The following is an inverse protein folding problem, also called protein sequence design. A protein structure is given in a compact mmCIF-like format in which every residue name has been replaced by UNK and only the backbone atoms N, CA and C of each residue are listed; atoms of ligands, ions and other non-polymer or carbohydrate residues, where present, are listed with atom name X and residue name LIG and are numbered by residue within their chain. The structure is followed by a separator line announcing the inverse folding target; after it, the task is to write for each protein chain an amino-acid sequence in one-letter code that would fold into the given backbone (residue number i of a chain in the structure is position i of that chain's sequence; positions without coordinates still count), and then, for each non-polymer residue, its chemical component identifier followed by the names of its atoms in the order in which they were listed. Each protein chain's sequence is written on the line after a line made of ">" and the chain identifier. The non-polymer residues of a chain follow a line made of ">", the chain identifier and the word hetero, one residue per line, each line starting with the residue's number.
data_IF_018758370597
#
_entry.id   IF_018758370597
#
_cell.length_a   1.000
_cell.length_b   1.000
_cell.length_c   1.000
_cell.angle_alpha   90.00
_cell.angle_beta   90.00
_cell.angle_gamma   90.00
#
_symmetry.space_group_name_H-M   'P 1'
#
loop_
_entity.id
_entity.type
_entity.pdbx_description
1 polymer ?
#
# COMPACT_ATOMS: atom_id res chain seq x y z
N UNK A 1 20.81 -16.23 14.69
CA UNK A 1 19.89 -17.33 14.19
C UNK A 1 18.26 -17.35 14.29
N UNK A 2 17.24 -17.10 14.28
CA UNK A 2 15.53 -17.01 14.77
C UNK A 2 15.71 -18.44 15.67
N UNK A 3 15.13 -18.34 16.67
CA UNK A 3 15.19 -19.21 17.51
C UNK A 3 13.57 -19.93 17.72
N UNK A 4 13.42 -21.69 16.78
CA UNK A 4 12.48 -22.23 16.90
C UNK A 4 10.73 -21.59 17.72
N UNK A 5 11.80 -21.12 19.21
CA UNK A 5 10.58 -21.34 19.86
C UNK A 5 9.57 -19.83 19.84
N UNK A 6 10.45 -18.74 19.12
CA UNK A 6 9.98 -17.89 18.73
C UNK A 6 8.73 -18.08 18.27
N UNK A 7 8.54 -18.86 17.49
CA UNK A 7 6.94 -18.85 16.45
C UNK A 7 7.71 -18.28 14.82
N UNK A 8 8.62 -17.87 14.53
CA UNK A 8 8.95 -17.25 13.52
C UNK A 8 9.87 -18.02 12.51
N UNK A 9 9.52 -17.84 11.30
CA UNK A 9 10.58 -18.44 10.39
C UNK A 9 10.96 -16.98 9.74
N UNK A 10 12.57 -17.34 9.13
CA UNK A 10 13.31 -17.07 8.07
C UNK A 10 12.56 -16.58 6.48
N UNK A 11 12.47 -15.08 6.46
CA UNK A 11 11.98 -14.80 5.33
C UNK A 11 10.30 -14.46 5.48
N UNK A 12 9.85 -14.49 6.46
CA UNK A 12 8.72 -13.86 6.74
C UNK A 12 8.42 -13.02 7.62
N UNK A 13 7.25 -11.86 7.31
CA UNK A 13 7.19 -10.55 7.56
C UNK A 13 6.19 -11.01 9.14
N UNK A 14 6.31 -10.37 10.21
CA UNK A 14 5.60 -10.66 11.14
C UNK A 14 5.34 -9.09 12.09
N UNK A 15 3.91 -8.77 12.29
CA UNK A 15 3.67 -7.56 12.98
C UNK A 15 3.44 -7.55 14.57
N UNK A 16 3.90 -6.83 15.71
CA UNK A 16 3.13 -6.72 16.58
C UNK A 16 1.55 -6.71 16.43
N UNK A 17 0.72 -7.02 17.41
CA UNK A 17 -0.82 -6.43 17.22
C UNK A 17 -0.79 -4.91 17.96
N UNK A 18 -1.36 -4.24 17.32
CA UNK A 18 -2.10 -3.26 18.78
C UNK A 18 -3.36 -3.02 19.23
N UNK A 19 -2.83 -2.81 20.81
CA UNK A 19 -4.22 -3.37 21.51
C UNK A 19 -3.90 -1.78 22.02
N UNK A 20 -5.16 -1.26 22.11
CA UNK A 20 -5.42 -0.35 23.44
C UNK A 20 -5.02 0.11 24.83
N UNK A 21 -3.94 0.64 24.94
CA UNK A 21 -3.44 1.06 26.39
C UNK A 21 -1.71 0.20 25.96
N UNK A 22 -1.26 -0.77 25.35
CA UNK A 22 -0.38 -1.58 25.36
C UNK A 22 0.67 0.17 24.48
N UNK A 23 1.89 -0.72 24.60
CA UNK A 23 2.75 -0.27 23.96
C UNK A 23 2.93 -0.37 22.13
N UNK A 24 2.80 0.93 20.90
CA UNK A 24 2.84 1.14 19.92
C UNK A 24 3.76 0.45 19.06
N UNK A 25 3.95 -0.74 18.25
CA UNK A 25 4.99 -1.28 17.83
C UNK A 25 4.50 -1.01 15.97
N UNK A 26 4.70 0.32 15.38
CA UNK A 26 4.74 0.11 14.02
C UNK A 26 5.38 -0.30 13.47
N UNK A 27 6.38 -1.49 13.61
CA UNK A 27 7.14 -2.00 12.81
C UNK A 27 6.45 -2.82 12.67
N UNK A 28 7.52 -4.09 12.01
CA UNK A 28 7.57 -5.61 11.84
C UNK A 28 8.89 -6.04 11.95
N UNK A 29 9.20 -7.42 12.25
CA UNK A 29 10.15 -8.34 12.27
C UNK A 29 10.35 -8.76 10.90
N UNK A 30 11.51 -8.80 10.19
CA UNK A 30 12.06 -9.94 9.19
C UNK A 30 13.16 -10.37 9.54
N UNK A 31 13.57 -12.03 9.34
CA UNK A 31 14.80 -12.57 9.47
C UNK A 31 15.60 -12.16 10.61
N UNK A 32 14.25 -12.13 11.86
CA UNK A 32 15.24 -11.57 13.59
C UNK A 32 15.37 -10.17 13.86
N UNK A 33 15.25 -9.13 12.89
CA UNK A 33 15.59 -7.82 12.76
C UNK A 33 14.34 -7.01 12.73
N UNK A 34 13.99 -5.80 13.36
CA UNK A 34 12.73 -5.42 13.96
C UNK A 34 13.26 -4.08 12.72
N UNK A 35 12.50 -3.71 11.93
CA UNK A 35 12.11 -2.40 11.00
C UNK A 35 10.87 -1.83 11.28
N UNK A 36 11.28 -0.11 11.15
CA UNK A 36 10.16 0.71 11.25
C UNK A 36 9.16 0.73 9.99
N UNK A 37 9.79 0.62 9.04
CA UNK A 37 8.59 0.32 7.62
C UNK A 37 9.77 -0.46 6.28
N UNK A 38 9.26 -0.56 5.30
CA UNK A 38 10.19 -1.11 4.38
C UNK A 38 11.31 -0.27 3.68
N UNK A 39 10.41 0.89 3.74
CA UNK A 39 11.94 2.16 3.18
C UNK A 39 12.65 2.04 4.22
N UNK A 40 12.48 1.53 5.30
CA UNK A 40 14.19 2.03 6.17
C UNK A 40 15.40 0.82 5.98
N UNK A 41 16.11 0.86 5.87
CA UNK A 41 17.08 -0.21 5.60
C UNK A 41 17.58 -0.70 6.55
N UNK A 42 17.43 0.41 8.01
CA UNK A 42 18.72 0.22 9.20
C UNK A 42 17.46 -0.62 10.09
N UNK A 43 17.49 -1.15 10.73
CA UNK A 43 16.86 -2.16 11.73
C UNK A 43 16.77 -1.47 13.03
N UNK A 44 16.33 -1.41 13.96
CA UNK A 44 16.00 -0.65 15.22
C UNK A 44 15.78 -1.90 16.39
N UNK A 45 15.71 -2.81 16.13
CA UNK A 45 15.66 -3.75 16.94
C UNK A 45 15.86 -4.80 16.50
N UNK A 46 16.23 -6.43 17.04
CA UNK A 46 16.33 -7.67 16.54
C UNK A 46 16.28 -8.86 17.86
N UNK A 47 16.48 -9.81 17.41
CA UNK A 47 16.23 -10.96 18.29
C UNK A 47 17.31 -11.76 18.54
N UNK A 48 17.07 -11.95 19.83
CA UNK A 48 18.74 -13.16 20.24
C UNK A 48 17.99 -13.69 21.34
N UNK A 49 18.15 -15.23 20.68
CA UNK A 49 17.58 -16.17 20.95
C UNK A 49 15.90 -16.14 20.96
N UNK A 50 15.29 -15.66 22.16
CA UNK A 50 13.45 -15.49 22.23
C UNK A 50 13.63 -13.69 22.78
N UNK A 51 14.68 -13.50 23.34
CA UNK A 51 14.82 -12.27 23.63
C UNK A 51 14.56 -10.69 22.38
N UNK A 52 13.65 -10.03 22.53
CA UNK A 52 13.23 -8.56 22.00
C UNK A 52 14.41 -7.63 22.35
N UNK A 53 15.08 -7.03 21.57
CA UNK A 53 15.89 -6.08 21.73
C UNK A 53 15.41 -4.82 20.99
N UNK A 54 15.30 -3.24 21.34
CA UNK A 54 14.65 -2.59 20.64
C UNK A 54 15.16 -1.09 20.94
N UNK A 55 16.15 -0.57 20.19
CA UNK A 55 16.91 0.68 20.46
C UNK A 55 15.56 1.88 20.23
N UNK A 56 13.99 1.76 21.19
CA UNK A 56 13.64 3.25 21.23
C UNK A 56 14.05 4.15 22.10
N UNK A 57 14.32 5.09 21.55
CA UNK A 57 15.01 6.29 22.81
C UNK A 57 13.76 7.18 23.33
N UNK A 58 13.50 7.74 24.07
CA UNK A 58 12.76 8.49 24.31
C UNK A 58 12.60 10.26 24.13
N UNK A 59 11.66 11.43 24.31
CA UNK A 59 12.83 12.56 23.39
C UNK A 59 14.09 13.48 24.14
N UNK A 60 14.28 12.86 25.03
CA UNK A 60 15.26 13.41 25.68
C UNK A 60 16.90 12.10 25.41
N UNK A 61 16.73 11.25 24.51
CA UNK A 61 17.54 10.45 24.04
C UNK A 61 17.87 9.39 25.01
N UNK A 62 16.79 8.75 26.11
CA UNK A 62 17.40 8.15 26.74
C UNK A 62 16.45 6.69 26.34
N UNK A 63 16.79 5.03 26.65
CA UNK A 63 15.98 3.92 26.50
C UNK A 63 15.11 4.01 26.88
N UNK A 64 14.06 3.65 26.42
CA UNK A 64 12.52 3.66 26.57
C UNK A 64 12.15 2.54 27.68
N UNK A 65 13.30 1.08 27.02
CA UNK A 65 13.06 0.04 27.78
C UNK A 65 14.63 -0.47 28.12
N UNK A 66 14.46 -0.63 29.61
CA UNK A 66 15.77 -1.22 30.44
C UNK A 66 16.68 -1.80 29.54
N UNK A 67 17.49 -1.92 29.60
CA UNK A 67 19.02 -2.31 28.89
C UNK A 67 18.10 -2.58 27.29
N UNK A 68 17.66 -2.37 26.63
CA UNK A 68 17.05 -2.24 25.23
C UNK A 68 16.22 -3.50 25.26
N UNK A 69 15.79 -4.60 26.60
CA UNK A 69 14.90 -5.37 26.34
C UNK A 69 13.81 -5.23 26.66
N UNK A 70 12.60 -5.46 25.72
CA UNK A 70 11.26 -5.22 25.57
C UNK A 70 10.79 -6.11 26.35
N UNK A 71 11.07 -7.50 25.73
CA UNK A 71 10.31 -9.04 26.19
C UNK A 71 10.73 -10.00 25.52
N UNK A 72 10.04 -11.25 25.78
CA UNK A 72 10.28 -12.40 25.32
C UNK A 72 9.74 -12.86 24.49
N UNK A 73 9.81 -13.69 23.48
CA UNK A 73 8.93 -14.50 22.32
C UNK A 73 8.96 -15.68 22.49
N UNK A 74 7.73 -16.09 22.70
CA UNK A 74 7.20 -17.12 22.36
C UNK A 74 5.85 -18.22 21.65
N UNK A 75 6.24 -18.77 20.46
CA UNK A 75 4.68 -19.14 20.10
C UNK A 75 4.08 -17.77 19.12
N UNK A 76 4.65 -16.43 18.83
CA UNK A 76 4.20 -15.75 18.05
C UNK A 76 3.66 -14.69 18.85
N UNK A 77 3.56 -15.06 20.38
CA UNK A 77 3.75 -13.94 21.31
C UNK A 77 4.90 -13.21 22.18
N UNK A 78 4.41 -12.05 22.09
CA UNK A 78 5.59 -11.07 22.98
C UNK A 78 5.07 -11.10 24.14
N UNK A 79 5.97 -11.22 25.44
CA UNK A 79 5.06 -11.17 26.30
C UNK A 79 6.71 -9.87 27.13
N UNK A 80 5.79 -8.72 28.15
CA UNK A 80 6.81 -7.67 28.09
C UNK A 80 6.94 -7.66 29.75
N UNK A 81 8.06 -6.91 30.10
CA UNK A 81 8.63 -6.65 31.59
C UNK A 81 7.80 -6.65 32.47
N UNK A 82 6.56 -6.22 32.44
CA UNK A 82 5.08 -6.06 33.29
C UNK A 82 4.52 -7.49 33.23
N UNK A 83 4.57 -8.14 32.16
CA UNK A 83 3.26 -9.52 31.98
C UNK A 83 2.29 -9.43 30.99
N UNK A 84 2.20 -8.09 30.32
CA UNK A 84 1.55 -8.14 29.25
C UNK A 84 1.98 -8.74 27.79
N UNK A 85 0.93 -9.41 27.06
CA UNK A 85 0.96 -10.33 26.00
C UNK A 85 0.69 -9.70 25.16
N UNK A 86 1.15 -9.53 24.14
CA UNK A 86 1.03 -8.62 22.77
C UNK A 86 1.17 -10.24 21.77
N UNK A 87 0.29 -10.19 20.98
CA UNK A 87 0.11 -11.40 19.33
C UNK A 87 1.17 -10.57 18.50
N UNK A 88 1.58 -11.85 17.70
CA UNK A 88 2.23 -11.40 16.35
C UNK A 88 1.98 -12.15 15.68
N UNK A 89 1.30 -11.62 15.04
CA UNK A 89 1.04 -11.57 13.05
C UNK A 89 1.99 -11.73 12.44
N UNK A 90 1.56 -13.08 11.40
CA UNK A 90 1.98 -12.66 9.84
C UNK A 90 1.57 -11.88 9.15
N UNK A 91 2.37 -11.12 8.45
CA UNK A 91 2.10 -9.67 7.56
C UNK A 91 2.68 -9.99 6.29
N UNK A 92 1.57 -10.78 5.21
CA UNK A 92 2.09 -10.68 3.73
C UNK A 92 2.41 -9.38 3.05
N UNK A 93 3.88 -9.63 2.37
CA UNK A 93 4.24 -8.42 1.70
C UNK A 93 3.55 -8.03 0.71
N UNK A 94 2.80 -6.44 0.54
CA UNK A 94 2.34 -6.01 -0.34
C UNK A 94 3.08 -5.01 -1.31
N UNK A 95 3.52 -5.96 -2.32
CA UNK A 95 4.64 -4.63 -3.32
C UNK A 95 3.50 -3.08 -3.74
N UNK A 96 3.69 -1.94 -3.57
CA UNK A 96 3.01 -1.08 -3.61
C UNK A 96 3.27 -0.88 -5.07
N UNK A 97 2.27 -0.98 -5.94
CA UNK A 97 2.37 -1.58 -7.46
C UNK A 97 2.17 0.27 -7.60
N UNK A 98 3.18 0.88 -7.85
CA UNK A 98 3.75 2.20 -8.50
C UNK A 98 2.86 1.91 -9.98
N UNK A 99 1.61 2.93 -9.72
CA UNK A 99 0.92 3.37 -11.15
C UNK A 99 1.89 3.96 -11.87
N UNK A 100 2.02 4.20 -13.34
CA UNK A 100 2.63 4.63 -13.73
C UNK A 100 2.21 6.05 -13.53
N UNK A 101 2.74 7.32 -13.79
CA UNK A 101 1.80 8.90 -13.49
C UNK A 101 1.41 8.71 -14.71
N UNK A 102 -0.22 9.00 -14.57
CA UNK A 102 -0.79 9.42 -16.14
C UNK A 102 0.15 10.84 -16.68
N UNK A 103 1.06 10.78 -17.68
CA UNK A 103 1.47 12.15 -18.44
C UNK A 103 0.34 12.90 -18.71
N UNK A 104 -0.04 14.08 -17.95
CA UNK A 104 -0.80 15.24 -18.59
C UNK A 104 -0.53 15.52 -19.88
N UNK A 105 -1.78 15.42 -20.30
CA UNK A 105 -1.99 15.57 -21.86
C UNK A 105 -1.43 16.88 -22.05
N UNK A 106 -0.44 16.99 -22.94
CA UNK A 106 -0.07 17.98 -23.22
C UNK A 106 -0.74 19.21 -24.24
N UNK A 107 -1.41 19.91 -23.80
CA UNK A 107 -2.10 20.81 -24.27
C UNK A 107 -2.18 21.88 -25.56
N UNK A 108 -2.66 20.78 -26.63
CA UNK A 108 -2.35 21.19 -28.07
C UNK A 108 -2.92 22.50 -28.28
N UNK A 109 -2.14 23.21 -28.69
CA UNK A 109 -1.93 24.81 -29.41
C UNK A 109 -2.56 24.48 -30.39
N UNK A 110 -3.48 25.49 -31.46
CA UNK A 110 -4.11 25.25 -32.57
C UNK A 110 -2.89 26.39 -33.28
N UNK A 111 -2.63 25.89 -34.77
CA UNK A 111 -2.46 26.84 -35.49
C UNK A 111 -2.81 25.96 -37.00
N UNK A 112 -3.79 26.21 -37.63
CA UNK A 112 -4.25 25.92 -38.64
C UNK A 112 -3.69 27.45 -39.82
N UNK A 113 -3.89 27.60 -41.04
CA UNK A 113 -3.69 26.38 -42.23
C UNK A 113 -2.55 26.45 -43.43
N UNK A 114 -2.13 25.53 -44.31
CA UNK A 114 -2.35 25.72 -45.00
C UNK A 114 -1.28 24.18 -46.37
N UNK A 115 -2.26 23.78 -47.51
CA UNK A 115 -1.92 23.23 -48.93
C UNK A 115 -0.86 22.32 -48.69
N UNK A 116 -1.53 21.46 -49.16
CA UNK A 116 -1.25 20.70 -50.44
C UNK A 116 -0.63 18.91 -50.45
N UNK A 117 -1.55 18.22 -50.92
CA UNK A 117 -1.26 16.89 -51.22
C UNK A 117 -0.59 16.75 -52.74
N UNK A 118 0.87 16.22 -52.46
CA UNK A 118 1.64 15.46 -53.14
C UNK A 118 2.04 14.47 -53.06
N UNK A 119 1.65 13.09 -54.13
CA UNK A 119 1.85 11.65 -53.81
C UNK A 119 3.31 11.37 -54.19
N UNK A 120 3.75 10.08 -53.43
CA UNK A 120 4.82 9.40 -54.30
C UNK A 120 4.71 8.09 -53.13
N UNK A 121 4.23 6.96 -53.62
CA UNK A 121 4.13 5.44 -54.35
C UNK A 121 5.84 5.01 -53.37
N UNK A 122 5.33 4.25 -52.55
CA UNK A 122 5.75 2.34 -52.78
C UNK A 122 5.93 1.52 -51.77
N UNK A 123 4.92 0.60 -52.04
CA UNK A 123 4.75 -1.05 -51.71
C UNK A 123 5.42 -1.19 -50.82
N UNK A 124 4.37 -1.84 -49.87
CA UNK A 124 4.32 -2.42 -49.04
C UNK A 124 3.15 -3.33 -48.35
N UNK A 125 2.96 -4.87 -48.43
CA UNK A 125 1.71 -5.61 -48.08
C UNK A 125 1.22 -5.81 -47.21
N UNK A 126 -0.37 -6.07 -47.28
CA UNK A 126 -1.36 -6.74 -46.54
C UNK A 126 -1.44 -6.80 -44.83
N UNK A 127 -2.38 -7.17 -44.17
CA UNK A 127 -3.43 -7.03 -44.52
C UNK A 127 -4.20 -7.04 -43.43
N UNK A 128 -5.56 -7.12 -43.46
CA UNK A 128 -6.71 -6.48 -41.99
C UNK A 128 -7.08 -7.78 -41.32
N UNK A 129 -7.67 -6.90 -39.61
CA UNK A 129 -8.66 -7.30 -39.18
C UNK A 129 -9.26 -6.23 -38.46
N UNK A 130 -10.48 -6.89 -39.36
CA UNK A 130 -11.97 -5.68 -39.10
C UNK A 130 -12.58 -6.09 -37.43
N UNK A 131 -13.07 -4.69 -37.52
CA UNK A 131 -13.52 -4.86 -36.10
C UNK A 131 -14.50 -5.58 -35.24
N UNK A 132 -14.38 -5.98 -33.76
CA UNK A 132 -15.55 -6.27 -32.84
C UNK A 132 -16.45 -5.25 -32.55
N UNK A 133 -17.59 -5.13 -33.34
CA UNK A 133 -18.88 -4.25 -33.41
C UNK A 133 -19.27 -4.91 -32.61
N UNK A 134 -19.85 -5.20 -31.05
CA UNK A 134 -20.61 -5.12 -30.20
C UNK A 134 -20.72 -5.60 -28.75
N UNK A 135 -20.75 -3.75 -28.34
CA UNK A 135 -21.10 -3.91 -26.87
C UNK A 135 -21.93 -2.19 -27.24
N UNK A 136 -23.19 -2.21 -27.95
CA UNK A 136 -23.86 -0.95 -28.12
C UNK A 136 -24.91 -1.83 -26.77
N UNK A 137 -25.36 -0.45 -26.46
CA UNK A 137 -26.58 -0.66 -25.05
C UNK A 137 -26.06 -0.50 -23.55
N UNK A 138 -25.48 0.01 -23.10
CA UNK A 138 -25.58 0.15 -21.34
C UNK A 138 -25.69 2.15 -20.74
N UNK A 139 -26.05 2.72 -22.04
CA UNK A 139 -25.90 4.48 -21.30
C UNK A 139 -27.11 4.82 -21.20
N UNK A 140 -28.42 4.95 -21.82
CA UNK A 140 -29.73 5.38 -21.81
C UNK A 140 -30.32 5.24 -21.15
N UNK A 141 -30.27 4.74 -19.61
CA UNK A 141 -31.04 4.96 -18.31
C UNK A 141 -30.65 5.56 -17.09
N UNK A 142 -29.43 6.35 -17.08
CA UNK A 142 -29.26 6.90 -15.69
C UNK A 142 -29.26 8.89 -16.20
N UNK A 143 -29.35 9.36 -17.26
CA UNK A 143 -29.82 10.51 -17.72
C UNK A 143 -31.60 11.00 -17.36
N UNK A 144 -32.24 10.01 -17.84
CA UNK A 144 -33.95 10.22 -17.00
C UNK A 144 -34.01 10.29 -15.82
N UNK A 145 -33.29 9.84 -15.05
CA UNK A 145 -33.30 9.36 -13.69
C UNK A 145 -33.19 11.04 -13.07
N UNK A 146 -31.99 11.62 -13.50
CA UNK A 146 -31.32 12.80 -12.70
C UNK A 146 -32.10 14.10 -13.19
N UNK A 147 -32.88 14.08 -14.43
CA UNK A 147 -33.75 15.08 -14.76
C UNK A 147 -35.06 15.57 -14.00
N UNK A 148 -35.58 14.16 -14.04
CA UNK A 148 -36.91 14.00 -13.27
C UNK A 148 -36.71 14.43 -11.43
N UNK A 149 -35.88 13.90 -11.38
CA UNK A 149 -35.49 14.77 -9.39
C UNK A 149 -35.53 16.11 -9.81
N UNK A 150 -34.78 16.36 -10.82
CA UNK A 150 -34.77 18.36 -10.57
C UNK A 150 -36.52 18.93 -10.32
N UNK A 151 -36.76 18.60 -11.81
CA UNK A 151 -38.09 19.32 -11.71
C UNK A 151 -38.97 18.80 -10.60
N UNK A 152 -39.37 18.30 -9.92
CA UNK A 152 -39.79 18.26 -8.63
C UNK A 152 -39.58 19.08 -7.56
N UNK A 153 -38.46 19.60 -7.67
CA UNK A 153 -37.65 20.34 -6.19
C UNK A 153 -38.22 21.92 -6.75
N UNK A 154 -38.94 22.65 -7.98
CA UNK A 154 -38.99 23.72 -8.28
C UNK A 154 -40.46 24.04 -8.26
N UNK A 155 -41.42 23.15 -7.11
CA UNK A 155 -42.84 23.56 -7.54
C UNK A 155 -43.34 23.73 -5.75
N UNK A 156 -42.47 24.32 -5.09
CA UNK A 156 -43.13 25.03 -4.18
C UNK A 156 -42.77 26.34 -3.57
N UNK A 157 -43.40 26.97 -4.59
CA UNK A 157 -42.95 28.47 -4.01
C UNK A 157 -44.52 29.15 -4.57
N UNK A 158 -45.45 29.13 -3.63
CA UNK A 158 -46.67 30.22 -3.57
C UNK A 158 -47.61 29.28 -2.32
#
# INVERSE_FOLDING_TARGET
>A
MIAPETGMKAGERYSIESVERAPQFSGFFLDGKYYLGPELQTAVGWLEGQNFFYDQLDPNGEPVYPDRIVGTITARTLELADGLRLSIEEMPFQAEAVSPLRTFDEATVETRPLAISQRHTASGLRQPMQPSALLVAGAALLVGLCLLAINRSGRRVK
#
